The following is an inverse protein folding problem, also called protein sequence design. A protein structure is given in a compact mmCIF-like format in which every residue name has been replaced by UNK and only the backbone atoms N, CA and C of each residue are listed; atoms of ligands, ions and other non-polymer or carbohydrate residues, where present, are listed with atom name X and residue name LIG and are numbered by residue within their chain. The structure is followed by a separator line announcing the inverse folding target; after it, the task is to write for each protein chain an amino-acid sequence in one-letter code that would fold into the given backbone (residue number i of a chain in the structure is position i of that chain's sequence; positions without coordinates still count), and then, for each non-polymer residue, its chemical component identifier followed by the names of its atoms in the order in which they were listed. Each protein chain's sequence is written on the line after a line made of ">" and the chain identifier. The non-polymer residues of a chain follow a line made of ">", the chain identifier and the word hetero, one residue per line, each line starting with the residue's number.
data_IF_172500881996
#
_entry.id   IF_172500881996
#
_cell.length_a   1.000
_cell.length_b   1.000
_cell.length_c   1.000
_cell.angle_alpha   90.00
_cell.angle_beta   90.00
_cell.angle_gamma   90.00
#
_symmetry.space_group_name_H-M   'P 1'
#
loop_
_entity.id
_entity.type
_entity.pdbx_description
1 polymer ?
#
# COMPACT_ATOMS: atom_id res chain seq x y z
N UNK A 1 19.60 12.37 -5.19
CA UNK A 1 18.75 12.15 -3.86
C UNK A 1 17.87 11.50 -4.42
N UNK A 2 17.64 10.05 -3.20
CA UNK A 2 16.39 9.53 -2.77
C UNK A 2 15.59 10.58 -1.85
N UNK A 3 14.51 10.91 -2.10
CA UNK A 3 13.52 11.71 -0.72
C UNK A 3 13.73 11.36 0.33
N UNK A 4 14.02 10.15 0.30
CA UNK A 4 13.69 9.63 1.89
C UNK A 4 15.10 10.23 2.70
N UNK A 5 16.11 10.63 2.24
CA UNK A 5 17.05 11.01 2.68
C UNK A 5 16.59 12.79 3.36
N UNK A 6 16.07 13.47 2.56
CA UNK A 6 15.08 14.25 3.25
C UNK A 6 14.42 14.44 4.58
N UNK A 7 14.26 13.22 5.06
CA UNK A 7 13.43 12.95 6.08
C UNK A 7 14.00 13.19 7.66
N UNK A 8 14.29 14.72 8.23
CA UNK A 8 15.26 14.74 9.30
C UNK A 8 15.02 13.38 10.61
N UNK A 9 14.31 13.28 10.97
CA UNK A 9 13.44 12.16 11.76
C UNK A 9 12.16 11.41 11.96
N UNK A 10 12.66 10.54 10.92
CA UNK A 10 11.65 9.76 10.34
C UNK A 10 10.49 8.79 11.28
N UNK A 11 10.95 8.95 13.05
CA UNK A 11 10.62 7.90 13.70
C UNK A 11 9.55 8.53 14.50
N UNK A 12 8.92 7.69 15.15
CA UNK A 12 7.65 8.10 15.77
C UNK A 12 7.65 7.24 16.59
N UNK A 13 7.67 7.73 18.12
CA UNK A 13 7.57 6.42 19.82
C UNK A 13 8.59 5.23 19.38
N UNK A 14 9.72 6.19 18.45
CA UNK A 14 10.89 5.08 18.42
C UNK A 14 10.83 3.78 17.07
N UNK A 15 9.76 4.11 16.21
CA UNK A 15 9.38 3.39 15.10
C UNK A 15 9.22 3.98 13.73
N UNK A 16 9.85 3.61 12.58
CA UNK A 16 9.21 3.62 11.22
C UNK A 16 8.01 2.89 11.17
N UNK A 17 6.78 4.12 11.05
CA UNK A 17 5.54 3.76 10.53
C UNK A 17 4.94 4.40 9.71
N UNK A 18 4.88 3.03 8.95
CA UNK A 18 4.17 3.37 7.64
C UNK A 18 2.72 2.67 7.35
N UNK A 19 1.99 4.12 6.54
CA UNK A 19 0.78 3.33 6.11
C UNK A 19 0.75 2.64 4.51
N UNK A 20 0.13 1.72 4.26
CA UNK A 20 0.12 1.01 2.94
C UNK A 20 -1.11 0.87 2.89
N UNK A 21 -1.37 1.25 1.44
CA UNK A 21 -3.65 1.63 0.84
C UNK A 21 -3.20 1.38 -0.65
N UNK A 22 -3.64 0.66 -1.16
CA UNK A 22 -4.24 0.86 -2.45
C UNK A 22 -5.23 1.65 -2.93
N UNK A 23 -5.20 2.63 -4.34
CA UNK A 23 -6.67 3.93 -4.39
C UNK A 23 -6.86 2.93 -5.70
N UNK A 24 -7.98 3.25 -6.09
CA UNK A 24 -7.99 3.71 -7.48
C UNK A 24 -8.74 5.41 -7.97
N UNK A 25 -8.23 5.47 -9.26
CA UNK A 25 -8.15 6.87 -9.38
C UNK A 25 -8.22 7.06 -11.18
N UNK A 26 -9.90 7.64 -11.13
CA UNK A 26 -10.52 7.42 -12.24
C UNK A 26 -9.95 8.18 -13.27
N UNK A 27 -10.10 8.15 -14.70
CA UNK A 27 -9.40 9.01 -15.56
C UNK A 27 -10.32 8.92 -16.40
N UNK A 28 -10.30 9.82 -17.79
CA UNK A 28 -10.96 10.00 -19.08
C UNK A 28 -9.83 9.33 -20.11
N UNK A 29 -8.80 9.58 -20.31
CA UNK A 29 -7.53 9.35 -21.21
C UNK A 29 -7.47 7.89 -21.33
N UNK A 30 -7.70 7.22 -22.46
CA UNK A 30 -7.33 6.04 -23.19
C UNK A 30 -5.87 5.63 -23.02
N UNK A 31 -5.23 6.79 -23.27
CA UNK A 31 -3.76 6.62 -23.22
C UNK A 31 -2.94 6.33 -22.22
N UNK A 32 -3.71 6.94 -21.31
CA UNK A 32 -2.59 7.54 -19.60
C UNK A 32 -1.72 5.84 -19.21
N UNK A 33 -0.75 5.83 -19.01
CA UNK A 33 -0.30 4.82 -18.56
C UNK A 33 -0.55 4.19 -16.95
N UNK A 34 -0.53 3.35 -16.60
CA UNK A 34 -1.12 2.58 -15.47
C UNK A 34 -2.78 2.57 -15.61
N UNK A 35 -3.04 2.65 -16.78
CA UNK A 35 -4.88 2.75 -16.88
C UNK A 35 -5.86 1.34 -17.17
N UNK A 36 -6.56 1.07 -16.29
CA UNK A 36 -6.93 -0.34 -17.35
C UNK A 36 -8.53 -0.31 -16.34
N UNK A 37 -9.25 -1.42 -16.58
CA UNK A 37 -10.59 -1.49 -15.85
C UNK A 37 -10.50 -2.18 -14.59
N UNK A 38 -10.76 -1.69 -13.43
CA UNK A 38 -10.71 -2.35 -12.15
C UNK A 38 -11.60 -2.59 -11.43
N UNK A 39 -11.63 -3.86 -10.70
CA UNK A 39 -13.02 -4.04 -10.00
C UNK A 39 -12.86 -3.14 -8.88
N UNK A 40 -14.40 -2.71 -8.47
CA UNK A 40 -13.98 -1.76 -7.38
C UNK A 40 -15.09 -2.26 -5.83
N UNK A 41 -14.07 -3.01 -5.21
CA UNK A 41 -15.49 -3.25 -4.17
C UNK A 41 -15.89 -2.18 -2.97
N UNK A 42 -15.69 -0.72 -3.26
CA UNK A 42 -16.24 0.41 -2.66
C UNK A 42 -17.02 1.11 -3.36
N UNK A 43 -17.41 0.76 -4.95
CA UNK A 43 -18.73 1.23 -6.18
C UNK A 43 -19.91 1.21 -5.11
N UNK A 44 -20.18 3.00 -5.14
CA UNK A 44 -22.10 3.28 -4.43
C UNK A 44 -22.73 2.68 -5.77
N UNK A 45 -23.90 2.90 -5.68
CA UNK A 45 -25.09 2.46 -6.20
C UNK A 45 -25.13 3.14 -7.97
N UNK A 46 -24.40 4.40 -7.84
CA UNK A 46 -23.96 5.31 -8.95
C UNK A 46 -23.10 5.45 -9.90
N UNK A 47 -22.25 4.47 -9.23
CA UNK A 47 -20.62 4.21 -10.07
C UNK A 47 -20.30 2.96 -10.27
N UNK A 48 -19.70 3.11 -11.49
CA UNK A 48 -19.54 1.82 -12.22
C UNK A 48 -18.48 1.04 -11.39
N UNK A 49 -18.88 -0.51 -11.48
CA UNK A 49 -17.84 -1.22 -10.48
C UNK A 49 -16.83 -1.45 -11.20
N UNK A 50 -16.76 -0.97 -12.55
CA UNK A 50 -15.32 -1.35 -13.12
C UNK A 50 -14.91 0.00 -13.62
N UNK A 51 -14.81 1.10 -13.20
CA UNK A 51 -13.99 2.51 -13.87
C UNK A 51 -12.69 2.01 -14.77
N UNK A 52 -12.83 2.82 -15.62
CA UNK A 52 -11.59 3.28 -16.29
C UNK A 52 -10.44 3.74 -15.45
N UNK A 53 -9.56 2.93 -14.76
CA UNK A 53 -9.05 4.12 -13.77
C UNK A 53 -7.28 3.36 -14.01
N UNK A 54 -6.45 4.22 -12.69
CA UNK A 54 -5.06 3.40 -12.44
C UNK A 54 -5.86 3.10 -11.12
N UNK A 55 -4.82 2.08 -10.80
CA UNK A 55 -4.62 1.28 -9.55
C UNK A 55 -3.23 1.80 -9.00
N UNK A 56 -3.58 2.13 -7.85
CA UNK A 56 -2.14 2.84 -7.53
C UNK A 56 -1.67 2.20 -5.94
N UNK A 57 -0.84 1.28 -6.20
CA UNK A 57 -0.24 0.74 -4.39
C UNK A 57 0.13 1.80 -3.95
N UNK A 58 0.31 2.34 -2.68
CA UNK A 58 0.90 3.60 -2.40
C UNK A 58 1.70 3.13 -0.84
N UNK A 59 2.44 3.56 -0.64
CA UNK A 59 2.99 3.28 0.88
C UNK A 59 3.77 4.73 1.53
N UNK A 60 3.10 5.46 2.34
CA UNK A 60 3.97 6.65 3.04
C UNK A 60 4.07 6.32 4.49
N UNK A 61 4.58 7.29 4.84
CA UNK A 61 5.84 7.40 6.32
C UNK A 61 4.51 7.98 7.13
N UNK A 62 3.90 7.99 8.33
CA UNK A 62 2.81 8.35 9.34
C UNK A 62 3.72 8.87 10.20
N UNK A 63 3.52 10.29 10.04
CA UNK A 63 4.22 11.76 10.63
C UNK A 63 3.50 12.47 11.45
N UNK A 64 3.51 12.76 13.02
CA UNK A 64 2.57 13.97 13.66
C UNK A 64 3.45 15.41 12.83
N UNK A 65 2.85 16.07 12.51
CA UNK A 65 3.45 17.47 12.22
C UNK A 65 2.35 18.31 12.27
N UNK A 66 2.97 19.55 13.29
CA UNK A 66 2.16 20.64 13.56
C UNK A 66 0.95 20.26 14.44
N UNK A 67 0.68 18.97 14.64
CA UNK A 67 -0.17 18.13 15.78
C UNK A 67 -1.35 17.73 14.98
N UNK A 68 -1.02 17.24 14.00
CA UNK A 68 -1.71 16.44 12.92
C UNK A 68 -1.05 15.50 12.19
N UNK A 69 -1.64 14.12 12.27
CA UNK A 69 -1.31 12.96 11.63
C UNK A 69 -1.14 13.33 10.25
N UNK A 70 -0.31 13.04 9.45
CA UNK A 70 0.43 13.80 7.95
C UNK A 70 0.69 12.17 7.24
N UNK A 71 0.37 11.65 6.30
CA UNK A 71 1.05 10.82 5.40
C UNK A 71 1.85 11.38 4.54
N UNK A 72 3.17 11.19 4.55
CA UNK A 72 4.23 11.44 3.42
C UNK A 72 4.23 10.55 2.51
N UNK A 73 4.34 10.48 1.25
CA UNK A 73 4.30 9.63 -0.09
C UNK A 73 6.19 9.24 0.43
N UNK A 74 6.16 7.94 0.49
CA UNK A 74 7.39 7.29 0.09
C UNK A 74 7.91 6.56 -1.00
N UNK A 75 6.59 5.60 -1.42
CA UNK A 75 6.56 5.13 -2.83
C UNK A 75 5.18 4.75 -2.96
N UNK A 76 5.06 4.46 -4.76
CA UNK A 76 4.25 3.85 -5.60
C UNK A 76 4.31 3.26 -6.67
N UNK A 77 3.60 2.06 -6.73
CA UNK A 77 3.33 1.29 -8.35
C UNK A 77 1.77 1.28 -8.80
N UNK A 78 1.95 1.30 -10.01
CA UNK A 78 1.08 1.02 -10.45
C UNK A 78 1.07 -0.17 -10.40
N UNK A 79 -0.64 -0.77 -10.32
CA UNK A 79 -1.42 -2.32 -10.54
C UNK A 79 -1.35 -2.39 -11.95
N UNK A 80 -1.02 -3.40 -12.73
CA UNK A 80 -1.49 -3.84 -14.20
C UNK A 80 -1.93 -5.03 -13.98
N UNK A 81 -3.23 -5.17 -14.66
CA UNK A 81 -3.55 -6.48 -14.65
C UNK A 81 -2.44 -7.79 -15.98
N UNK A 82 -2.42 -8.63 -15.13
CA UNK A 82 -1.53 -10.00 -16.44
C UNK A 82 -2.52 -9.66 -17.83
N UNK A 83 -3.50 -9.89 -17.44
CA UNK A 83 -4.22 -9.65 -19.20
C UNK A 83 -3.92 -8.65 -20.11
N UNK A 84 -3.77 -7.78 -19.80
CA UNK A 84 -3.28 -5.93 -20.12
C UNK A 84 -2.66 -6.14 -20.65
N UNK A 85 -1.13 -6.86 -19.88
CA UNK A 85 -0.05 -6.97 -20.24
C UNK A 85 0.09 -7.89 -20.81
N UNK A 86 -0.20 -8.65 -20.75
CA UNK A 86 -0.61 -10.13 -21.88
C UNK A 86 -0.52 -9.66 -23.74
N UNK A 87 -1.62 -8.62 -23.62
CA UNK A 87 -2.05 -8.12 -24.40
C UNK A 87 -1.34 -7.22 -25.31
N UNK A 88 -0.28 -6.58 -24.69
CA UNK A 88 0.79 -5.50 -25.02
C UNK A 88 -0.12 -4.36 -24.93
N UNK A 89 -1.12 -3.74 -23.95
CA UNK A 89 -1.83 -2.72 -24.53
C UNK A 89 -0.62 -1.52 -23.79
N UNK A 90 -0.99 -0.32 -24.93
CA UNK A 90 -0.18 0.75 -24.79
C UNK A 90 -0.14 1.58 -23.32
N UNK A 91 -1.48 1.66 -22.26
CA UNK A 91 -1.24 1.88 -21.00
C UNK A 91 -0.25 0.64 -19.98
N UNK A 92 -0.01 -0.59 -20.19
CA UNK A 92 1.02 -1.74 -20.11
C UNK A 92 2.09 -0.85 -19.80
N UNK A 93 2.63 0.17 -21.24
CA UNK A 93 4.05 0.46 -21.14
C UNK A 93 4.36 2.07 -20.52
N UNK A 94 5.72 1.83 -20.51
CA UNK A 94 6.43 2.75 -19.97
C UNK A 94 8.15 3.13 -21.04
N UNK A 95 7.88 3.84 -21.73
CA UNK A 95 8.99 4.51 -22.41
C UNK A 95 9.46 2.86 -23.33
N UNK A 96 8.28 2.78 -23.80
CA UNK A 96 8.54 1.71 -24.82
C UNK A 96 8.55 0.28 -24.70
N UNK A 97 8.44 -0.02 -23.40
CA UNK A 97 8.39 -1.27 -22.22
C UNK A 97 7.50 -1.57 -21.85
N UNK A 98 7.19 -3.27 -22.04
CA UNK A 98 5.90 -3.49 -21.21
C UNK A 98 5.96 -3.79 -19.95
N UNK A 99 5.22 -3.19 -18.94
CA UNK A 99 5.29 -3.94 -17.46
C UNK A 99 5.46 -5.40 -17.50
N UNK A 100 6.79 -5.53 -16.21
CA UNK A 100 6.23 -6.79 -15.61
C UNK A 100 5.22 -6.99 -14.73
N UNK A 101 4.43 -8.21 -14.69
CA UNK A 101 3.31 -8.10 -13.62
C UNK A 101 4.10 -8.53 -12.09
N UNK A 102 3.21 -7.84 -11.50
CA UNK A 102 3.43 -8.38 -9.97
C UNK A 102 2.00 -7.76 -9.51
N UNK A 103 1.59 -9.48 -8.40
CA UNK A 103 0.80 -8.63 -7.60
C UNK A 103 0.64 -7.21 -6.75
N UNK A 104 -0.28 -7.08 -6.43
CA UNK A 104 -0.11 -5.57 -5.38
C UNK A 104 0.65 -6.14 -4.11
N UNK A 105 0.47 -7.37 -3.29
CA UNK A 105 1.03 -8.28 -1.87
C UNK A 105 2.61 -8.25 -2.24
N UNK A 106 3.10 -8.65 -4.14
CA UNK A 106 4.61 -8.60 -4.30
C UNK A 106 4.79 -6.97 -4.27
N UNK A 107 4.33 -5.93 -4.87
CA UNK A 107 4.25 -4.36 -4.91
C UNK A 107 4.99 -3.71 -3.61
N UNK A 108 3.65 -4.12 -2.17
CA UNK A 108 4.02 -3.87 -1.35
C UNK A 108 5.16 -4.31 -0.32
N UNK A 109 5.55 -5.45 -0.90
CA UNK A 109 6.10 -6.55 -0.10
C UNK A 109 7.86 -5.79 -0.52
N UNK A 110 7.76 -5.80 -1.48
CA UNK A 110 9.34 -5.00 -2.25
C UNK A 110 9.34 -3.33 -2.14
N UNK A 111 8.07 -2.63 -1.68
CA UNK A 111 8.39 -1.62 -1.82
C UNK A 111 9.21 -1.23 -0.07
N UNK A 112 8.34 -1.82 0.89
CA UNK A 112 8.44 -2.22 2.79
C UNK A 112 9.60 -2.03 2.56
N UNK A 113 10.53 -3.61 1.88
CA UNK A 113 11.53 -3.88 2.38
C UNK A 113 12.66 -3.19 1.87
N UNK A 114 13.01 -2.67 0.60
CA UNK A 114 13.16 -0.97 0.12
C UNK A 114 13.64 -0.26 1.33
N UNK A 115 12.60 -0.17 1.95
CA UNK A 115 12.26 1.19 2.98
C UNK A 115 13.17 0.87 3.93
N UNK A 116 13.01 -0.68 4.57
CA UNK A 116 13.46 -1.29 5.60
C UNK A 116 14.95 -1.34 5.62
N UNK A 117 15.85 -1.41 4.52
CA UNK A 117 16.77 -1.64 3.77
C UNK A 117 17.33 -0.50 3.98
N UNK A 118 16.64 1.03 3.44
CA UNK A 118 17.31 2.20 3.65
C UNK A 118 17.46 2.76 5.18
N UNK A 119 16.43 2.64 6.17
CA UNK A 119 16.56 2.81 7.25
C UNK A 119 16.90 1.22 8.29
N UNK A 120 17.60 0.91 7.48
CA UNK A 120 18.52 -0.65 8.48
C UNK A 120 19.05 0.20 9.67
N UNK A 121 19.42 1.25 10.24
CA UNK A 121 19.94 1.71 10.69
C UNK A 121 19.09 1.80 12.58
N UNK A 122 17.67 1.99 11.85
CA UNK A 122 16.24 2.39 12.79
C UNK A 122 15.66 1.37 13.29
N UNK A 123 15.17 1.48 14.68
CA UNK A 123 14.47 0.57 15.31
C UNK A 123 12.81 0.42 14.95
N UNK A 124 12.52 -0.52 15.40
CA UNK A 124 11.20 -1.50 14.38
C UNK A 124 10.57 -1.00 13.43
N UNK A 125 10.09 -1.39 12.15
CA UNK A 125 8.83 -1.14 11.48
C UNK A 125 8.07 -1.97 11.49
N UNK A 126 6.77 -0.60 12.02
CA UNK A 126 5.34 -0.64 11.46
C UNK A 126 4.54 -0.75 10.49
N UNK A 127 4.39 -1.97 9.95
CA UNK A 127 2.69 -1.49 8.75
C UNK A 127 1.84 -1.41 9.65
N UNK A 128 0.82 -0.40 8.73
CA UNK A 128 -0.61 -0.19 9.34
C UNK A 128 -1.39 -0.11 7.92
N UNK A 129 -1.96 -1.02 8.02
CA UNK A 129 -3.23 -1.38 6.55
C UNK A 129 -4.69 -1.88 7.10
N UNK A 130 -5.22 -2.11 6.37
CA UNK A 130 -6.69 -2.55 6.36
C UNK A 130 -5.86 -4.39 6.28
N UNK A 131 -7.80 -4.60 6.36
CA UNK A 131 -8.19 -6.01 6.24
C UNK A 131 -7.51 -6.93 4.64
N UNK A 132 -7.15 -5.82 3.82
CA UNK A 132 -7.20 -6.50 2.56
C UNK A 132 -5.45 -6.42 2.24
N UNK A 133 -4.57 -5.81 3.17
CA UNK A 133 -3.12 -5.80 2.84
C UNK A 133 -2.50 -6.72 4.14
N UNK A 134 -3.70 -7.01 5.29
CA UNK A 134 -3.45 -7.81 6.62
C UNK A 134 -3.69 -9.18 6.76
N UNK A 135 -2.48 -9.80 5.78
CA UNK A 135 -3.24 -10.95 5.59
C UNK A 135 -1.92 -12.05 5.14
N UNK A 136 -1.77 -13.68 5.21
CA UNK A 136 -0.97 -14.00 5.10
C UNK A 136 -0.28 -13.98 3.57
N UNK A 137 -1.42 -12.91 2.81
CA UNK A 137 -0.86 -12.31 1.41
C UNK A 137 0.40 -11.25 1.08
N UNK A 138 0.60 -10.75 2.07
CA UNK A 138 1.49 -10.14 2.50
C UNK A 138 2.70 -10.59 3.14
N UNK A 139 2.29 -10.90 4.50
CA UNK A 139 3.32 -11.41 5.65
C UNK A 139 4.51 -12.76 4.85
N UNK A 140 3.82 -13.24 3.78
CA UNK A 140 4.67 -14.57 3.79
C UNK A 140 5.51 -13.83 3.02
N UNK A 141 5.73 -12.78 1.76
CA UNK A 141 6.81 -12.07 1.28
C UNK A 141 7.69 -11.40 1.79
N UNK A 142 7.30 -10.87 3.31
CA UNK A 142 7.62 -10.12 4.19
C UNK A 142 8.62 -11.17 5.24
N UNK A 143 8.07 -12.49 5.69
CA UNK A 143 8.80 -13.20 6.30
C UNK A 143 9.95 -13.88 5.66
N UNK A 144 10.03 -13.97 4.43
CA UNK A 144 10.98 -15.32 3.89
C UNK A 144 12.24 -14.09 3.86
N UNK A 145 12.38 -12.91 4.53
CA UNK A 145 13.25 -12.15 4.15
C UNK A 145 13.74 -11.52 5.49
N UNK A 146 13.21 -11.45 6.77
CA UNK A 146 13.65 -11.32 8.08
C UNK A 146 12.85 -11.74 9.05
N UNK A 147 13.52 -11.65 10.14
CA UNK A 147 13.14 -11.82 11.30
C UNK A 147 11.69 -11.01 12.07
N UNK A 148 10.24 -11.85 11.32
CA UNK A 148 9.64 -10.38 11.89
C UNK A 148 8.65 -11.36 13.18
N UNK A 149 9.27 -10.16 13.88
CA UNK A 149 8.07 -10.41 15.46
C UNK A 149 6.85 -10.52 14.84
N UNK A 150 5.77 -11.77 15.11
CA UNK A 150 4.33 -11.29 15.19
C UNK A 150 3.69 -10.19 15.77
N UNK A 151 2.73 -9.25 15.31
CA UNK A 151 2.17 -8.25 16.42
C UNK A 151 2.16 -9.50 17.67
N UNK A 152 2.09 -8.66 19.33
CA UNK A 152 1.80 -9.07 20.08
C UNK A 152 0.58 -9.11 20.31
N UNK A 153 -0.19 -9.93 20.51
CA UNK A 153 -1.82 -10.13 20.50
C UNK A 153 -2.47 -9.82 21.40
N UNK A 154 -3.02 -8.29 21.23
CA UNK A 154 -3.59 -7.79 21.86
C UNK A 154 -4.81 -8.75 22.65
N UNK A 155 -4.80 -8.53 24.48
CA UNK A 155 -5.51 -9.43 24.91
C UNK A 155 -7.13 -9.69 23.89
N UNK A 156 -7.52 -10.74 24.32
CA UNK A 156 -8.95 -10.34 23.12
C UNK A 156 -9.83 -9.27 23.62
N UNK A 157 -10.16 -8.29 22.41
CA UNK A 157 -10.92 -7.53 22.46
C UNK A 157 -12.37 -8.25 23.40
N UNK A 158 -12.75 -8.25 24.82
CA UNK A 158 -13.77 -8.42 25.57
C UNK A 158 -14.63 -7.54 24.88
N UNK A 159 -15.67 -8.17 23.81
CA UNK A 159 -16.85 -7.51 23.65
C UNK A 159 -17.71 -7.64 24.77
N UNK A 160 -17.46 -6.18 25.42
CA UNK A 160 -18.48 -5.81 26.85
C UNK A 160 -20.05 -5.60 26.09
N UNK A 161 -21.02 -6.42 25.95
CA UNK A 161 -22.36 -6.09 25.85
C UNK A 161 -22.42 -4.92 26.63
N UNK A 162 -23.10 -3.58 25.52
CA UNK A 162 -23.90 -2.28 26.15
C UNK A 162 -25.12 -2.84 26.90
N UNK A 163 -25.24 -2.74 28.53
CA UNK A 163 -26.45 -3.48 28.93
C UNK A 163 -27.48 -2.29 29.18
N UNK A 164 -28.43 -2.86 28.24
CA UNK A 164 -29.29 -2.31 27.76
C UNK A 164 -29.96 -1.52 29.31
N UNK A 165 -30.11 -0.08 29.09
CA UNK A 165 -31.04 0.52 30.33
C UNK A 165 -32.46 0.25 30.18
N UNK A 166 -33.17 -0.62 30.51
CA UNK A 166 -34.51 -0.50 30.92
C UNK A 166 -35.38 -0.17 29.60
#
# INVERSE_FOLDING_TARGET
>A
PIAWNLIPSPLVDGRLMLALDDSINNKTGKRIFGCGFFFDHTAKVNQPTYPWAQNIVMLGLLKPIKGRWSCLPLASRFYHRQKDIDAGKINARSHGQVATFQSKMAQAAEMILRIAAHFSDKPPLLVVCDSWFGNNGLWKPLSAIGTIHPPAVPPAYQYRPVRGTE
#
